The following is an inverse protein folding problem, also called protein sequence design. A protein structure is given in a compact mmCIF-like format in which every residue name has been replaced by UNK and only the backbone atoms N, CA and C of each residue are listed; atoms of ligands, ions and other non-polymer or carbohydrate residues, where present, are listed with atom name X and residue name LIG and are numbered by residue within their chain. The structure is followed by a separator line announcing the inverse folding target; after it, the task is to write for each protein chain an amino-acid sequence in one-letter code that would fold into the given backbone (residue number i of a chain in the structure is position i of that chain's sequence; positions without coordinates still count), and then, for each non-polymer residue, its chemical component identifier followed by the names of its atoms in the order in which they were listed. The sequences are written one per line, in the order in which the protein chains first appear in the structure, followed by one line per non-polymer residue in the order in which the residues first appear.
data_IF_859864759838
#
_entry.id   IF_859864759838
#
_cell.length_a   1.000
_cell.length_b   1.000
_cell.length_c   1.000
_cell.angle_alpha   90.00
_cell.angle_beta   90.00
_cell.angle_gamma   90.00
#
_symmetry.space_group_name_H-M   'P 1'
#
loop_
_entity.id
_entity.type
_entity.pdbx_description
1 polymer ?
#
# COMPACT_ATOMS: atom_id res chain seq x y z
N UNK A 1 -10.91 -17.35 -28.55
CA UNK A 1 -10.24 -16.16 -28.07
C UNK A 1 -10.66 -15.04 -28.66
N UNK A 2 -11.33 -14.04 -28.49
CA UNK A 2 -12.44 -12.98 -28.47
C UNK A 2 -11.20 -12.26 -29.16
N UNK A 3 -10.71 -12.01 -30.58
CA UNK A 3 -10.40 -11.33 -31.25
C UNK A 3 -10.32 -9.61 -30.67
N UNK A 4 -9.48 -8.82 -29.91
CA UNK A 4 -9.83 -7.34 -30.07
C UNK A 4 -10.66 -6.48 -30.57
N UNK A 5 -11.57 -5.77 -30.55
CA UNK A 5 -12.38 -5.45 -31.62
C UNK A 5 -11.80 -4.43 -32.25
N UNK A 6 -11.62 -3.85 -33.08
CA UNK A 6 -11.14 -2.92 -34.26
C UNK A 6 -11.75 -1.27 -33.62
N UNK A 7 -10.99 -0.55 -33.03
CA UNK A 7 -11.40 0.24 -32.43
C UNK A 7 -11.39 1.50 -33.55
N UNK A 8 -12.82 2.08 -34.38
CA UNK A 8 -12.43 2.94 -34.71
C UNK A 8 -12.68 4.29 -34.10
N UNK A 9 -11.68 5.44 -34.02
CA UNK A 9 -11.30 6.28 -33.52
C UNK A 9 -11.36 7.43 -34.39
N UNK A 10 -12.82 8.56 -34.29
CA UNK A 10 -12.79 9.54 -35.01
C UNK A 10 -12.35 11.06 -34.53
N UNK A 11 -11.36 11.54 -34.92
CA UNK A 11 -10.58 12.42 -34.69
C UNK A 11 -11.78 13.94 -35.00
N UNK A 12 -12.36 14.94 -34.69
CA UNK A 12 -13.23 15.85 -35.37
C UNK A 12 -12.40 16.89 -35.55
N UNK A 13 -11.09 17.30 -35.23
CA UNK A 13 -10.00 18.04 -35.25
C UNK A 13 -8.91 17.06 -35.74
N UNK A 14 -8.35 17.61 -37.39
CA UNK A 14 -7.26 17.13 -38.01
C UNK A 14 -5.71 17.44 -37.21
N UNK A 15 -5.98 18.58 -36.46
CA UNK A 15 -4.44 19.23 -35.54
C UNK A 15 -5.19 18.27 -34.59
N UNK A 16 -5.84 17.86 -34.24
CA UNK A 16 -5.79 17.20 -32.82
C UNK A 16 -4.88 15.80 -33.12
N UNK A 17 -5.46 14.75 -34.35
CA UNK A 17 -4.98 13.66 -34.88
C UNK A 17 -3.20 14.18 -35.08
N UNK A 18 -3.11 15.30 -35.59
CA UNK A 18 -1.64 15.09 -35.84
C UNK A 18 -0.68 15.70 -34.63
N UNK A 19 -1.11 16.61 -33.86
CA UNK A 19 -0.86 16.02 -32.45
C UNK A 19 -0.14 14.64 -31.69
N UNK A 20 -1.09 14.21 -32.08
CA UNK A 20 -0.91 13.10 -31.23
C UNK A 20 -0.15 11.78 -31.77
N UNK A 21 -0.48 11.82 -32.94
CA UNK A 21 0.46 11.40 -34.21
C UNK A 21 1.90 11.67 -33.73
N UNK A 22 2.32 13.00 -33.41
CA UNK A 22 3.82 13.76 -33.27
C UNK A 22 4.42 12.88 -32.03
N UNK A 23 3.30 12.95 -30.90
CA UNK A 23 3.57 12.46 -29.35
C UNK A 23 3.82 11.16 -29.61
N UNK A 24 3.17 10.21 -30.13
CA UNK A 24 3.25 8.92 -30.07
C UNK A 24 4.32 8.79 -30.97
N UNK A 25 5.15 9.05 -31.94
CA UNK A 25 6.55 9.13 -32.93
C UNK A 25 7.23 9.59 -31.87
N UNK A 26 7.32 10.76 -31.06
CA UNK A 26 8.61 10.69 -30.10
C UNK A 26 8.70 9.63 -29.03
N UNK A 27 7.42 8.99 -28.63
CA UNK A 27 7.82 8.06 -27.91
C UNK A 27 7.90 6.36 -28.15
N UNK A 28 7.88 6.43 -29.94
CA UNK A 28 8.69 5.30 -31.10
C UNK A 28 7.36 4.68 -30.98
N UNK A 29 5.80 4.66 -30.76
CA UNK A 29 5.26 3.89 -30.48
C UNK A 29 4.59 4.17 -31.65
N UNK A 30 2.83 2.90 -31.90
CA UNK A 30 1.94 3.16 -32.85
C UNK A 30 1.04 4.03 -32.37
N UNK A 31 0.36 5.27 -33.09
CA UNK A 31 -0.58 5.77 -32.62
C UNK A 31 -2.06 5.31 -31.81
N UNK A 32 -2.11 4.11 -32.05
CA UNK A 32 -3.10 3.30 -31.79
C UNK A 32 -2.74 2.53 -30.23
N UNK A 33 -1.52 2.58 -29.94
CA UNK A 33 -0.58 1.78 -28.64
C UNK A 33 -0.69 3.24 -27.66
N UNK A 34 -0.17 4.56 -28.22
CA UNK A 34 -0.30 5.68 -27.44
C UNK A 34 -1.82 6.37 -26.94
N UNK A 35 -2.64 5.97 -27.67
CA UNK A 35 -3.93 6.14 -27.50
C UNK A 35 -4.60 4.97 -26.21
N UNK A 36 -4.23 3.81 -26.27
CA UNK A 36 -5.03 2.92 -25.53
C UNK A 36 -3.91 3.12 -24.08
N UNK A 37 -2.62 3.24 -24.19
CA UNK A 37 -1.77 3.82 -22.69
C UNK A 37 -2.42 4.58 -22.19
N UNK A 38 -2.57 6.02 -22.82
CA UNK A 38 -3.39 7.18 -22.49
C UNK A 38 -4.54 6.75 -21.97
N UNK A 39 -5.11 6.22 -22.62
CA UNK A 39 -6.67 5.76 -21.85
C UNK A 39 -6.65 4.53 -20.37
N UNK A 40 -5.55 3.57 -20.46
CA UNK A 40 -5.58 3.14 -19.65
C UNK A 40 -5.05 3.97 -18.09
N UNK A 41 -3.93 4.68 -18.17
CA UNK A 41 -3.14 5.39 -17.88
C UNK A 41 -4.44 6.27 -17.09
N UNK A 42 -5.37 6.83 -17.59
CA UNK A 42 -6.91 7.81 -17.20
C UNK A 42 -7.13 6.85 -16.22
N UNK A 43 -7.86 5.59 -16.99
CA UNK A 43 -8.78 4.83 -15.68
C UNK A 43 -8.27 4.15 -14.56
N UNK A 44 -7.08 3.94 -14.74
CA UNK A 44 -6.44 3.25 -13.16
C UNK A 44 -5.88 4.63 -12.14
N UNK A 45 -5.96 5.89 -12.85
CA UNK A 45 -5.34 7.17 -12.75
C UNK A 45 -5.53 7.16 -10.77
N UNK A 46 -7.15 6.75 -10.67
CA UNK A 46 -7.83 6.78 -9.24
C UNK A 46 -7.08 6.09 -8.56
N UNK A 47 -7.12 4.66 -9.00
CA UNK A 47 -6.77 3.32 -7.90
C UNK A 47 -5.04 3.61 -7.79
N UNK A 48 -4.03 4.38 -8.68
CA UNK A 48 -3.07 4.38 -8.45
C UNK A 48 -2.61 5.46 -8.01
N UNK A 49 -3.37 6.93 -7.74
CA UNK A 49 -3.32 7.63 -6.48
C UNK A 49 -3.63 6.84 -4.73
N UNK A 50 -4.63 6.30 -4.77
CA UNK A 50 -5.42 5.95 -3.51
C UNK A 50 -4.51 4.75 -2.89
N UNK A 51 -3.90 3.50 -3.78
CA UNK A 51 -2.69 3.12 -3.50
C UNK A 51 -1.41 3.19 -2.88
N UNK A 52 -1.06 4.57 -3.65
CA UNK A 52 0.02 5.55 -2.94
C UNK A 52 0.12 6.20 -1.64
N UNK A 53 -0.93 6.58 -1.61
CA UNK A 53 -1.70 7.70 -0.63
C UNK A 53 -1.80 6.53 0.87
N UNK A 54 -2.39 5.42 0.23
CA UNK A 54 -2.45 4.25 1.24
C UNK A 54 -0.99 3.80 1.57
N UNK A 55 0.07 3.52 0.84
CA UNK A 55 1.35 2.99 1.24
C UNK A 55 2.00 4.29 2.10
N UNK A 56 1.57 5.26 2.00
CA UNK A 56 2.56 6.71 2.84
C UNK A 56 1.60 6.54 3.82
N UNK A 57 0.26 6.72 4.23
CA UNK A 57 -0.50 6.40 5.52
C UNK A 57 0.49 4.79 6.20
N UNK A 58 0.28 3.83 5.83
CA UNK A 58 1.21 2.81 6.16
C UNK A 58 2.94 2.73 6.72
N UNK A 59 3.14 3.34 6.19
CA UNK A 59 4.69 4.11 6.26
C UNK A 59 4.79 4.82 7.45
N UNK A 60 3.75 5.84 7.62
CA UNK A 60 3.65 6.58 8.41
C UNK A 60 3.33 5.95 10.02
N UNK A 61 2.39 5.13 9.51
CA UNK A 61 2.10 4.43 10.83
C UNK A 61 3.51 3.44 11.34
N UNK A 62 3.73 2.63 10.60
CA UNK A 62 4.77 1.77 11.06
C UNK A 62 6.35 2.85 11.56
N UNK A 63 6.57 3.23 11.18
CA UNK A 63 7.21 4.63 11.77
C UNK A 63 6.87 5.10 13.02
N UNK A 64 5.67 5.31 13.59
CA UNK A 64 4.87 5.69 14.74
C UNK A 64 5.19 4.53 15.53
N UNK A 65 4.90 3.27 15.26
CA UNK A 65 5.08 2.42 15.94
C UNK A 65 6.77 1.76 15.74
N UNK A 66 7.33 2.02 15.21
CA UNK A 66 8.76 1.83 15.20
C UNK A 66 9.29 3.04 16.27
N UNK A 67 9.22 3.94 16.10
CA UNK A 67 9.58 5.09 17.79
C UNK A 67 8.64 4.70 18.43
N UNK A 68 7.50 4.75 18.88
CA UNK A 68 6.87 3.73 20.30
C UNK A 68 7.49 2.93 20.78
N UNK A 69 8.17 1.45 20.05
CA UNK A 69 8.78 0.44 20.25
C UNK A 69 10.22 1.38 20.35
N UNK A 70 10.69 1.64 20.03
CA UNK A 70 12.25 2.54 20.47
C UNK A 70 12.19 2.87 22.13
N UNK A 71 10.98 4.05 21.93
CA UNK A 71 10.69 4.14 23.17
C UNK A 71 10.00 3.00 24.52
N UNK A 72 9.84 2.23 24.29
CA UNK A 72 9.35 1.19 25.17
C UNK A 72 10.13 0.07 25.08
N UNK A 73 11.57 0.32 24.76
CA UNK A 73 12.48 -0.32 24.70
C UNK A 73 13.01 0.37 25.92
N UNK A 74 12.44 0.49 27.13
CA UNK A 74 13.43 1.12 28.41
C UNK A 74 13.69 0.11 29.32
N UNK A 75 14.39 0.37 30.34
CA UNK A 75 14.58 -0.72 31.33
C UNK A 75 12.94 -1.00 32.01
N UNK A 76 12.14 -0.31 32.23
CA UNK A 76 11.19 0.24 32.88
C UNK A 76 9.78 -0.61 32.54
N UNK A 77 10.15 -1.27 30.64
CA UNK A 77 9.37 -2.19 30.12
C UNK A 77 10.14 -4.30 30.35
N UNK A 78 11.33 -3.77 31.02
CA UNK A 78 11.92 -5.25 31.12
C UNK A 78 11.56 -5.65 33.03
N UNK A 79 11.40 -4.52 33.53
CA UNK A 79 11.59 -4.21 34.72
C UNK A 79 9.52 -4.51 35.13
N UNK A 80 8.97 -4.24 34.42
CA UNK A 80 7.13 -4.64 34.78
C UNK A 80 6.63 -5.91 34.17
N UNK A 81 7.70 -6.58 32.73
CA UNK A 81 7.33 -7.52 32.50
C UNK A 81 8.02 -8.90 33.36
N UNK A 82 9.01 -8.18 34.26
CA UNK A 82 9.72 -9.29 35.20
C UNK A 82 8.83 -9.09 36.59
N UNK A 83 8.04 -8.09 36.79
CA UNK A 83 6.78 -8.29 37.60
C UNK A 83 5.63 -8.77 37.20
N UNK A 84 5.74 -8.65 36.82
CA UNK A 84 4.37 -9.74 35.73
C UNK A 84 4.30 -11.31 35.84
N UNK A 85 5.73 -11.38 35.53
CA UNK A 85 6.24 -12.76 35.28
C UNK A 85 5.98 -13.77 36.78
N UNK A 86 6.27 -12.63 37.91
CA UNK A 86 6.60 -13.18 38.82
C UNK A 86 5.65 -13.14 39.72
N UNK A 87 4.74 -12.01 39.80
CA UNK A 87 3.34 -11.89 40.39
C UNK A 87 2.18 -13.29 39.44
N UNK A 88 2.68 -13.40 38.45
CA UNK A 88 2.08 -15.10 37.67
C UNK A 88 2.32 -16.68 38.22
N UNK A 89 3.67 -16.66 38.40
CA UNK A 89 4.29 -17.87 39.18
C UNK A 89 3.58 -17.89 40.90
N UNK A 90 3.86 -16.33 41.51
CA UNK A 90 3.08 -16.63 42.69
C UNK A 90 1.70 -16.86 43.14
N UNK A 91 0.53 -16.65 41.75
CA UNK A 91 -0.65 -16.76 41.90
C UNK A 91 -0.51 -17.94 41.38
N UNK A 92 0.04 -18.73 40.33
CA UNK A 92 -0.25 -20.33 40.07
C UNK A 92 0.01 -21.20 41.23
N UNK A 93 1.14 -20.80 42.30
CA UNK A 93 1.58 -21.07 43.51
C UNK A 93 0.42 -21.56 44.36
N UNK A 94 0.28 -20.26 44.55
CA UNK A 94 -0.69 -20.11 45.68
C UNK A 94 -1.98 -20.98 45.30
N UNK A 95 -2.60 -21.41 43.76
CA UNK A 95 -3.66 -22.00 43.58
C UNK A 95 -3.28 -23.40 43.43
N UNK A 96 -1.72 -23.81 43.20
CA UNK A 96 -1.94 -25.18 43.82
C UNK A 96 -1.94 -25.42 45.05
N UNK A 97 -1.61 -24.73 45.93
CA UNK A 97 -1.50 -24.82 47.22
C UNK A 97 -3.14 -25.03 48.03
N UNK A 98 -4.09 -24.32 47.02
CA UNK A 98 -5.56 -24.02 47.42
C UNK A 98 -6.22 -25.47 46.45
N UNK A 99 -5.81 -26.24 45.92
CA UNK A 99 -6.49 -27.52 45.08
C UNK A 99 -5.79 -28.74 45.98
N UNK A 100 -5.11 -28.61 47.03
CA UNK A 100 -4.28 -29.47 47.79
C UNK A 100 -5.16 -30.10 49.07
N UNK A 101 -6.40 -29.22 49.28
CA UNK A 101 -6.85 -29.24 50.18
C UNK A 101 -8.44 -29.90 50.32
#
# INVERSE_FOLDING_TARGET
MSQPKAMNLRFPDPAQRAAIEAAARQEGVSLQEYILSAAYARATAVETHFLEAFRASMARSGDAFAEAAGASGTDRDQERRTEELAARRVLEEEQERGHAA
#
